data_IF_688144018937
#
_entry.id   IF_688144018937
#
_cell.length_a   1.000
_cell.length_b   1.000
_cell.length_c   1.000
_cell.angle_alpha   90.00
_cell.angle_beta   90.00
_cell.angle_gamma   90.00
#
_symmetry.space_group_name_H-M   'P 1'
#
loop_
_entity.id
_entity.type
_entity.pdbx_description
1 polymer ?
#
# COMPACT_ATOMS: atom_id res chain seq x y z
N UNK A 1 -3.48 19.27 -3.46
CA UNK A 1 -4.12 19.72 -2.44
C UNK A 1 -3.58 21.49 -2.32
N UNK A 2 -3.86 22.01 -1.55
CA UNK A 2 -3.35 23.65 -1.25
C UNK A 2 -2.33 23.82 -0.71
N UNK A 3 -2.07 22.61 0.27
CA UNK A 3 -0.48 23.10 1.10
C UNK A 3 0.15 21.78 0.73
N UNK A 4 0.96 21.59 0.09
CA UNK A 4 1.93 20.29 -0.73
C UNK A 4 2.62 19.92 0.56
N UNK A 5 3.46 21.00 0.96
CA UNK A 5 4.72 21.31 2.25
C UNK A 5 4.44 20.48 3.64
N UNK A 6 3.04 20.94 3.75
CA UNK A 6 2.01 20.77 5.02
C UNK A 6 2.61 19.13 5.18
N UNK A 7 1.73 18.56 3.88
CA UNK A 7 1.25 17.41 3.52
C UNK A 7 2.54 16.08 3.82
N UNK A 8 3.52 16.97 3.52
CA UNK A 8 5.13 16.11 3.09
C UNK A 8 5.60 16.27 4.57
N UNK A 9 5.62 17.25 5.48
CA UNK A 9 5.52 17.10 6.63
C UNK A 9 4.96 16.25 8.27
N UNK A 10 3.92 16.39 7.46
CA UNK A 10 2.82 15.21 8.66
C UNK A 10 2.71 13.71 7.80
N UNK A 11 3.62 13.33 6.45
CA UNK A 11 3.72 12.22 6.35
C UNK A 11 5.15 12.09 6.75
N UNK A 12 5.88 12.62 6.97
CA UNK A 12 6.99 12.64 7.67
C UNK A 12 7.40 11.98 9.38
N UNK A 13 6.25 13.08 9.99
CA UNK A 13 5.74 12.81 11.38
C UNK A 13 5.34 11.68 11.59
N UNK A 14 4.03 11.04 10.61
CA UNK A 14 3.46 10.14 10.64
C UNK A 14 4.61 8.80 10.64
N UNK A 15 5.57 8.71 9.55
CA UNK A 15 6.60 7.87 9.10
C UNK A 15 7.47 7.77 10.74
N UNK A 16 7.69 9.09 11.27
CA UNK A 16 8.76 8.30 12.67
C UNK A 16 7.02 7.45 13.90
N UNK A 17 6.38 7.97 13.47
CA UNK A 17 5.48 7.00 14.66
C UNK A 17 5.51 5.26 13.90
N UNK A 18 5.14 5.54 12.72
CA UNK A 18 5.25 4.17 11.88
C UNK A 18 5.45 4.55 10.76
N UNK A 19 6.32 3.91 9.83
CA UNK A 19 6.78 4.05 8.55
C UNK A 19 6.13 4.64 7.33
N UNK A 20 4.59 3.59 7.51
CA UNK A 20 3.60 4.05 6.10
C UNK A 20 2.98 4.88 5.63
N UNK A 21 3.14 5.73 6.87
CA UNK A 21 2.45 7.36 6.49
C UNK A 21 3.49 7.84 5.24
N UNK A 22 4.60 7.81 5.17
CA UNK A 22 5.64 8.22 3.86
C UNK A 22 5.20 7.51 2.50
N UNK A 23 4.78 6.21 3.02
CA UNK A 23 3.91 5.91 1.90
C UNK A 23 2.75 7.21 0.38
N UNK A 24 2.36 8.20 1.42
CA UNK A 24 1.57 8.64 1.01
C UNK A 24 1.97 9.74 0.14
N UNK A 25 3.43 10.05 -0.14
CA UNK A 25 4.39 11.05 -0.81
C UNK A 25 4.43 10.34 -2.15
N UNK A 26 4.28 8.65 -2.20
CA UNK A 26 4.23 8.39 -4.09
C UNK A 26 3.46 9.06 -4.65
N UNK A 27 2.32 9.24 -3.85
CA UNK A 27 1.32 10.01 -4.54
C UNK A 27 1.53 11.35 -4.96
N UNK A 28 2.15 11.92 -4.61
CA UNK A 28 2.28 13.70 -4.11
C UNK A 28 3.27 13.98 -5.51
N UNK A 29 2.49 15.77 -5.16
CA UNK A 29 3.67 16.25 -6.99
C UNK A 29 4.35 17.06 -6.41
N UNK A 30 5.75 17.31 -7.50
CA UNK A 30 6.60 18.53 -6.60
C UNK A 30 7.67 18.15 -6.26
N UNK A 31 8.58 18.72 -6.31
CA UNK A 31 9.99 18.47 -4.99
C UNK A 31 9.40 18.92 -4.00
N UNK A 32 9.16 19.98 -3.64
CA UNK A 32 8.24 20.24 -2.40
C UNK A 32 8.02 19.18 -1.11
N UNK A 33 7.28 18.43 -1.31
CA UNK A 33 6.54 17.37 -0.50
C UNK A 33 7.53 16.52 -0.09
N UNK A 34 8.28 16.19 -0.74
CA UNK A 34 9.73 15.02 -0.68
C UNK A 34 10.80 15.57 0.07
N UNK A 35 10.94 16.93 -0.72
CA UNK A 35 11.99 17.48 0.39
C UNK A 35 11.66 18.20 1.87
N UNK A 36 10.26 18.36 1.81
CA UNK A 36 9.37 18.36 3.06
C UNK A 36 9.77 17.63 4.13
N UNK A 37 9.27 16.63 3.52
CA UNK A 37 9.44 14.83 3.79
C UNK A 37 10.99 14.49 4.59
N UNK A 38 11.71 15.23 3.65
CA UNK A 38 13.69 14.53 3.86
C UNK A 38 14.07 15.10 4.89
N UNK A 39 13.54 16.57 4.71
CA UNK A 39 14.03 17.66 5.73
C UNK A 39 13.71 17.58 7.13
N UNK A 40 12.53 17.18 6.88
CA UNK A 40 11.84 16.96 8.54
C UNK A 40 11.92 15.28 9.07
N UNK A 41 12.02 14.72 8.19
CA UNK A 41 12.92 12.99 8.90
C UNK A 41 14.17 13.31 8.85
N UNK A 42 15.25 13.94 8.39
CA UNK A 42 16.32 13.87 8.71
C UNK A 42 16.52 14.45 10.11
N UNK A 43 15.68 15.96 10.30
CA UNK A 43 15.38 16.48 11.63
C UNK A 43 15.76 15.50 12.37
N UNK A 44 14.24 15.47 12.57
CA UNK A 44 13.58 14.38 13.69
C UNK A 44 14.73 13.22 13.71
N UNK A 45 15.28 12.52 12.84
CA UNK A 45 16.63 11.57 12.94
C UNK A 45 17.71 11.53 14.22
N UNK A 46 18.03 12.96 13.93
CA UNK A 46 19.40 13.42 13.84
C UNK A 46 18.90 14.08 15.74
N UNK A 47 17.56 14.91 16.04
CA UNK A 47 17.00 14.71 17.11
C UNK A 47 17.07 13.96 18.12
N UNK A 48 16.66 12.69 17.47
CA UNK A 48 16.77 11.18 18.34
C UNK A 48 18.11 10.71 18.33
N UNK A 49 19.43 10.81 17.30
CA UNK A 49 20.24 10.42 17.44
C UNK A 49 21.23 10.73 18.76
N UNK A 50 20.76 12.33 18.52
CA UNK A 50 21.60 13.23 19.71
C UNK A 50 21.10 13.06 21.33
N UNK A 51 19.75 13.21 21.23
CA UNK A 51 18.59 12.80 22.62
C UNK A 51 18.42 11.19 23.02
N UNK A 52 18.67 10.54 22.53
CA UNK A 52 18.34 9.26 22.65
C UNK A 52 19.77 8.28 22.25
N UNK A 53 20.59 7.48 22.88
CA UNK A 53 21.50 6.61 22.52
C UNK A 53 20.94 5.63 22.52
N UNK A 54 20.90 4.70 21.32
CA UNK A 54 20.11 2.98 20.95
C UNK A 54 18.83 3.69 20.45
N UNK A 55 18.86 4.90 20.03
CA UNK A 55 16.92 5.03 19.20
C UNK A 55 17.27 4.31 17.60
N UNK A 56 18.45 3.93 17.22
CA UNK A 56 18.56 3.33 15.89
C UNK A 56 18.66 1.99 16.53
N UNK A 57 18.95 1.22 17.29
CA UNK A 57 19.10 -0.07 18.04
C UNK A 57 18.18 -0.71 17.22
N UNK A 58 16.93 -0.80 16.99
CA UNK A 58 15.85 -1.53 16.51
C UNK A 58 16.00 -1.73 15.21
N UNK A 59 16.86 -1.16 14.34
CA UNK A 59 17.46 -1.51 13.36
C UNK A 59 18.03 -2.56 13.43
N UNK A 60 19.07 -3.24 14.45
CA UNK A 60 19.64 -4.24 14.36
C UNK A 60 18.55 -5.23 15.06
N UNK A 61 17.94 -5.01 15.82
CA UNK A 61 16.54 -5.91 15.57
C UNK A 61 15.87 -6.41 15.09
N UNK A 62 16.07 -5.60 13.79
CA UNK A 62 15.25 -6.49 12.60
C UNK A 62 16.18 -7.12 12.17
N UNK A 63 17.08 -7.64 12.58
CA UNK A 63 18.06 -8.66 11.84
C UNK A 63 17.55 -9.90 12.64
N UNK A 64 16.98 -9.76 13.68
CA UNK A 64 16.99 -10.72 14.60
C UNK A 64 15.69 -11.46 14.77
N UNK A 65 14.62 -10.96 14.14
CA UNK A 65 13.22 -11.04 14.27
C UNK A 65 12.75 -12.37 13.20
N UNK A 66 11.92 -13.50 13.91
CA UNK A 66 11.49 -14.17 13.00
C UNK A 66 10.50 -14.07 11.87
N UNK A 67 9.94 -15.16 11.42
CA UNK A 67 8.32 -15.01 10.99
C UNK A 67 6.99 -15.03 11.64
N UNK A 68 6.58 -13.65 11.50
CA UNK A 68 5.39 -13.58 12.45
C UNK A 68 4.56 -14.97 11.93
N UNK A 69 3.77 -15.55 13.00
CA UNK A 69 2.38 -17.00 12.60
C UNK A 69 1.33 -16.30 11.81
N UNK A 70 1.01 -14.68 11.67
CA UNK A 70 0.30 -14.48 11.00
C UNK A 70 0.76 -13.94 9.29
N UNK A 71 1.62 -13.91 9.23
CA UNK A 71 2.17 -13.46 7.97
C UNK A 71 2.44 -14.77 6.90
N UNK A 72 2.13 -13.98 5.57
CA UNK A 72 2.31 -14.93 4.61
C UNK A 72 3.62 -15.55 4.28
N UNK A 73 4.48 -15.13 4.19
CA UNK A 73 5.58 -16.12 4.58
C UNK A 73 5.80 -17.38 5.68
N UNK A 74 4.73 -17.06 6.54
CA UNK A 74 4.77 -18.28 7.69
C UNK A 74 3.86 -19.53 7.48
N UNK A 75 3.11 -19.33 6.17
CA UNK A 75 2.35 -20.31 5.66
C UNK A 75 3.54 -21.36 5.11
N UNK A 76 4.62 -21.30 4.82
CA UNK A 76 5.50 -22.52 4.81
C UNK A 76 5.81 -23.26 6.04
N UNK A 77 6.07 -22.32 6.93
CA UNK A 77 6.23 -23.05 8.20
C UNK A 77 4.92 -24.08 9.02
N UNK A 78 4.12 -23.04 8.42
CA UNK A 78 2.41 -23.78 8.81
C UNK A 78 2.33 -25.38 8.30
N UNK A 79 2.93 -25.13 7.23
CA UNK A 79 2.65 -26.39 6.51
C UNK A 79 3.67 -27.64 6.83
N UNK A 80 5.31 -26.89 6.94
CA UNK A 80 6.71 -27.96 6.85
C UNK A 80 6.39 -28.03 8.67
N UNK A 81 5.36 -28.11 9.59
CA UNK A 81 5.71 -28.66 10.63
C UNK A 81 4.97 -29.97 10.38
N UNK A 82 3.81 -29.94 9.65
CA UNK A 82 3.10 -31.40 9.41
C UNK A 82 3.87 -32.15 8.37
N UNK A 83 5.22 -32.14 8.49
CA UNK A 83 6.69 -32.65 7.79
C UNK A 83 7.44 -32.49 8.23
N UNK A 84 7.64 -32.64 9.58
CA UNK A 84 9.00 -32.97 10.93
C UNK A 84 9.81 -31.69 10.63
N UNK A 85 9.21 -30.45 10.37
CA UNK A 85 10.09 -29.27 10.59
C UNK A 85 10.73 -28.90 11.71
N UNK A 86 11.58 -29.13 11.97
CA UNK A 86 12.60 -28.85 13.33
C UNK A 86 11.94 -27.35 14.26
N UNK A 87 11.13 -26.47 13.49
CA UNK A 87 10.83 -24.95 14.32
C UNK A 87 10.15 -24.89 14.90
N UNK A 88 9.69 -24.17 16.07
CA UNK A 88 9.25 -23.28 17.16
C UNK A 88 8.08 -22.17 16.69
N UNK A 89 7.19 -21.89 17.53
CA UNK A 89 6.92 -20.62 17.61
C UNK A 89 6.77 -20.43 19.05
N UNK A 90 7.46 -19.22 19.52
CA UNK A 90 7.68 -18.59 20.35
C UNK A 90 7.36 -17.23 20.15
N UNK A 91 7.07 -16.49 21.67
CA UNK A 91 6.93 -15.18 21.77
C UNK A 91 8.61 -14.66 21.87
N UNK A 92 8.63 -13.84 20.50
CA UNK A 92 10.03 -12.93 20.48
C UNK A 92 9.34 -12.03 19.84
N UNK A 93 10.26 -10.78 20.33
CA UNK A 93 10.25 -9.35 20.04
C UNK A 93 8.35 -8.89 20.13
N UNK A 94 7.66 -9.29 21.23
CA UNK A 94 6.01 -8.79 21.90
C UNK A 94 5.50 -9.62 20.35
N UNK A 95 5.68 -10.66 19.49
CA UNK A 95 5.03 -11.41 18.55
C UNK A 95 4.74 -12.85 18.82
N UNK A 96 4.07 -13.41 18.18
CA UNK A 96 4.60 -14.87 18.00
C UNK A 96 4.94 -14.96 16.46
N UNK A 97 6.01 -15.20 16.66
CA UNK A 97 7.17 -15.94 15.82
C UNK A 97 7.47 -16.98 15.46
N UNK A 98 7.59 -17.88 14.82
CA UNK A 98 8.51 -19.01 13.97
C UNK A 98 9.80 -19.01 14.16
N UNK A 99 10.52 -19.92 14.82
CA UNK A 99 11.69 -19.44 14.67
C UNK A 99 12.48 -21.05 14.29
N UNK A 100 13.91 -21.14 13.64
CA UNK A 100 14.47 -22.30 13.40
C UNK A 100 14.81 -22.71 11.96
N UNK A 101 15.50 -23.70 11.75
CA UNK A 101 15.85 -23.25 10.21
C UNK A 101 15.17 -22.99 9.28
N UNK A 102 15.49 -22.20 8.53
CA UNK A 102 15.27 -21.51 7.04
C UNK A 102 14.29 -20.34 6.81
N UNK A 103 14.08 -20.01 8.55
CA UNK A 103 13.23 -18.87 9.02
C UNK A 103 14.03 -17.57 8.49
N UNK A 104 15.49 -17.01 8.76
CA UNK A 104 16.12 -16.26 7.94
C UNK A 104 16.37 -16.11 6.47
N UNK A 105 15.54 -17.32 6.16
CA UNK A 105 15.54 -17.61 4.60
C UNK A 105 14.38 -16.59 3.76
N UNK A 106 13.55 -17.17 4.88
CA UNK A 106 11.91 -17.01 4.16
C UNK A 106 11.73 -15.31 4.66
N UNK A 107 12.41 -14.72 5.82
CA UNK A 107 12.68 -13.48 5.85
C UNK A 107 13.33 -12.84 5.19
N UNK A 108 14.20 -13.28 4.56
CA UNK A 108 15.34 -11.99 3.31
C UNK A 108 14.19 -12.54 1.92
N UNK A 109 13.22 -13.65 1.44
CA UNK A 109 12.49 -13.62 0.85
C UNK A 109 11.77 -12.62 0.98
N UNK A 110 10.83 -12.41 2.18
CA UNK A 110 9.78 -11.63 2.28
C UNK A 110 10.28 -9.92 2.14
N UNK A 111 11.95 -9.41 2.63
CA UNK A 111 12.43 -8.68 2.32
C UNK A 111 12.91 -8.28 0.85
N UNK A 112 13.34 -9.10 -0.07
CA UNK A 112 13.37 -9.07 -1.33
C UNK A 112 11.87 -8.78 -1.92
N UNK A 113 11.17 -9.50 -1.82
CA UNK A 113 9.37 -9.14 -2.23
C UNK A 113 8.93 -7.50 -2.02
N UNK A 114 9.32 -7.06 -0.55
CA UNK A 114 8.86 -5.88 -0.25
C UNK A 114 10.07 -5.32 -1.09
N UNK A 115 11.27 -5.18 -1.35
CA UNK A 115 11.84 -4.23 -2.38
C UNK A 115 11.54 -4.18 -4.23
N UNK A 116 11.10 -5.57 -4.26
CA UNK A 116 10.54 -5.54 -5.97
C UNK A 116 8.77 -4.83 -5.63
N UNK A 117 8.38 -4.55 -4.82
CA UNK A 117 7.06 -3.69 -4.28
C UNK A 117 7.52 -2.53 -4.77
N UNK A 118 8.26 -1.89 -4.16
CA UNK A 118 9.20 -0.56 -3.74
C UNK A 118 9.30 -0.22 -5.01
N UNK A 119 10.23 -1.27 -5.86
CA UNK A 119 11.01 -1.29 -7.14
C UNK A 119 9.48 -1.08 -8.52
N UNK A 120 8.56 -1.91 -8.14
CA UNK A 120 7.23 -1.62 -8.80
C UNK A 120 6.23 -0.28 -8.70
N UNK A 121 6.67 0.37 -7.68
CA UNK A 121 5.83 1.38 -7.08
C UNK A 121 6.60 2.31 -8.33
N UNK A 122 7.77 2.72 -7.71
CA UNK A 122 8.57 3.44 -8.15
C UNK A 122 8.82 3.03 -10.28
N UNK A 123 8.81 2.58 -10.91
CA UNK A 123 8.69 1.86 -12.40
C UNK A 123 7.46 2.43 -12.50
N UNK A 124 6.19 2.61 -11.71
CA UNK A 124 5.17 2.90 -11.69
C UNK A 124 4.36 4.72 -12.30
N UNK A 125 5.67 5.01 -10.82
CA UNK A 125 4.90 6.47 -10.37
C UNK A 125 6.17 7.04 -12.09
N UNK A 126 7.07 6.99 -12.25
CA UNK A 126 7.86 6.96 -13.91
C UNK A 126 7.31 6.63 -14.87
N UNK A 127 6.38 5.58 -14.94
CA UNK A 127 5.66 5.59 -16.23
C UNK A 127 4.59 6.30 -16.19
N UNK A 128 3.57 6.57 -15.04
CA UNK A 128 2.36 7.65 -14.87
C UNK A 128 2.59 8.89 -14.99
N UNK A 129 4.00 9.78 -15.10
CA UNK A 129 5.07 10.78 -14.88
C UNK A 129 4.62 11.46 -16.37
N UNK A 130 5.17 10.46 -17.24
CA UNK A 130 5.22 10.40 -18.50
C UNK A 130 4.38 10.00 -19.60
N UNK A 131 3.69 9.31 -18.87
CA UNK A 131 1.95 9.75 -20.01
C UNK A 131 1.49 10.82 -20.04
N UNK A 132 1.45 11.26 -21.27
CA UNK A 132 0.46 12.83 -22.02
C UNK A 132 -0.91 12.48 -21.62
N UNK A 133 -1.58 11.57 -21.25
CA UNK A 133 -3.14 11.68 -20.52
C UNK A 133 -2.87 11.82 -19.06
N UNK A 134 -3.30 13.02 -18.82
CA UNK A 134 -3.73 13.96 -17.67
C UNK A 134 -2.74 13.70 -16.26
N UNK A 135 -2.82 14.92 -16.00
CA UNK A 135 -2.16 15.20 -15.00
C UNK A 135 -2.73 14.31 -13.36
N UNK A 136 -1.79 13.71 -13.15
CA UNK A 136 -2.39 12.58 -11.37
C UNK A 136 -3.59 13.38 -11.23
N UNK A 137 -5.06 13.20 -11.11
CA UNK A 137 -6.02 13.46 -10.66
C UNK A 137 -6.09 12.91 -8.87
N UNK A 138 -6.94 13.63 -8.40
CA UNK A 138 -7.13 14.10 -7.05
C UNK A 138 -6.70 12.53 -6.07
N UNK A 139 -8.01 11.46 -7.05
CA UNK A 139 -7.91 9.97 -6.11
C UNK A 139 -6.55 9.41 -6.65
N UNK A 140 -5.72 9.69 -7.42
CA UNK A 140 -4.63 9.08 -7.64
C UNK A 140 -3.49 8.80 -6.11
N UNK A 141 -3.34 9.80 -5.85
CA UNK A 141 -2.66 9.44 -4.35
C UNK A 141 -2.92 8.75 -3.08
N UNK A 142 -4.30 8.72 -3.34
CA UNK A 142 -5.28 7.74 -2.05
C UNK A 142 -5.24 6.10 -2.81
N UNK A 143 -5.33 6.26 -3.99
CA UNK A 143 -5.38 5.03 -4.99
C UNK A 143 -4.48 4.70 -4.46
N UNK A 144 -3.28 5.30 -5.03
CA UNK A 144 -1.43 5.09 -4.83
C UNK A 144 -1.08 4.42 -3.09
N UNK A 145 -1.53 5.18 -2.25
CA UNK A 145 -1.07 4.94 -1.05
C UNK A 145 -1.63 3.41 -0.35
N UNK A 146 -2.88 3.37 -0.89
CA UNK A 146 -3.89 1.97 -0.56
C UNK A 146 -2.78 1.03 -1.05
N UNK A 147 -2.46 1.01 -2.62
CA UNK A 147 -2.13 -0.28 -3.18
C UNK A 147 -0.23 -0.40 -2.60
N UNK A 148 0.22 0.91 -1.88
CA UNK A 148 1.66 0.75 -1.21
C UNK A 148 1.43 -0.01 -0.02
N UNK A 149 0.47 0.49 0.49
CA UNK A 149 0.09 -0.17 2.03
C UNK A 149 -0.20 -1.88 2.16
N UNK A 150 -1.23 -2.24 0.93
CA UNK A 150 -1.27 -3.53 0.39
C UNK A 150 0.15 -4.28 0.18
N UNK A 151 0.66 -3.60 -0.58
CA UNK A 151 1.91 -4.16 -1.35
C UNK A 151 2.91 -4.75 0.51
N UNK A 152 3.68 -3.82 0.96
CA UNK A 152 3.99 -3.90 1.92
C UNK A 152 3.50 -4.72 3.11
N UNK A 153 1.91 -4.79 3.67
CA UNK A 153 1.31 -5.85 4.36
C UNK A 153 1.97 -6.83 3.27
N UNK A 154 1.31 -7.33 2.92
CA UNK A 154 1.23 -8.44 2.04
C UNK A 154 2.76 -9.24 2.02
N UNK A 155 4.04 -8.36 1.81
CA UNK A 155 5.15 -8.86 1.47
C UNK A 155 6.11 -8.60 2.67
N UNK A 156 5.51 -8.57 4.05
CA UNK A 156 5.99 -8.08 5.05
C UNK A 156 5.60 -9.60 5.67
N UNK A 157 7.28 -9.49 6.44
CA UNK A 157 7.22 -11.20 7.75
C UNK A 157 6.59 -10.85 8.72
N UNK A 158 5.86 -9.65 9.08
CA UNK A 158 4.98 -9.35 10.22
C UNK A 158 3.71 -8.75 9.59
N UNK A 159 2.71 -9.71 9.84
CA UNK A 159 1.17 -9.26 9.23
C UNK A 159 0.56 -9.21 10.76
N UNK A 160 -0.09 -7.86 11.14
CA UNK A 160 -0.32 -7.98 12.83
C UNK A 160 -2.10 -7.61 12.13
N UNK A 161 -3.09 -7.59 13.09
CA UNK A 161 -4.50 -7.10 12.68
C UNK A 161 -4.99 -5.41 12.33
N UNK A 162 -3.37 -4.90 13.05
CA UNK A 162 -3.35 -3.32 12.66
C UNK A 162 -3.64 -2.89 11.19
N UNK A 163 -2.46 -3.89 10.68
CA UNK A 163 -2.50 -3.42 9.15
C UNK A 163 -3.70 -3.20 8.51
N UNK A 164 -4.67 -4.48 8.73
CA UNK A 164 -6.20 -3.72 8.08
C UNK A 164 -7.07 -3.12 8.48
N UNK A 165 -6.68 -2.68 9.46
CA UNK A 165 -7.46 -0.73 10.41
C UNK A 165 -6.70 0.39 8.83
N UNK A 166 -5.48 0.03 9.20
CA UNK A 166 -5.02 0.97 7.41
C UNK A 166 -5.35 1.13 6.40
N UNK A 167 -5.42 -0.62 6.19
CA UNK A 167 -6.06 -0.66 4.75
C UNK A 167 -7.62 -0.79 4.50
N UNK A 168 -8.27 -0.90 5.44
CA UNK A 168 -9.87 -0.11 5.75
C UNK A 168 -9.72 1.31 5.36
N UNK A 169 -8.99 2.05 6.25
CA UNK A 169 -9.39 3.55 6.46
C UNK A 169 -9.00 4.25 5.01
N UNK A 170 -7.47 3.83 4.33
CA UNK A 170 -7.09 3.90 3.11
C UNK A 170 -8.65 3.45 1.94
N UNK A 171 -9.23 2.50 2.39
CA UNK A 171 -10.18 1.74 1.09
C UNK A 171 -10.81 2.62 1.21
N UNK A 172 -11.54 3.38 2.72
CA UNK A 172 -12.63 4.01 2.30
C UNK A 172 -11.92 5.90 1.92
N UNK A 173 -10.53 6.52 1.89
CA UNK A 173 -10.76 7.46 1.49
C UNK A 173 -10.64 7.13 0.03
N UNK A 174 -10.35 5.73 -0.82
CA UNK A 174 -10.66 5.45 -2.04
C UNK A 174 -11.69 5.75 -2.27
N UNK A 175 -12.94 5.40 -1.79
CA UNK A 175 -14.01 5.20 -1.83
C UNK A 175 -15.20 6.75 -1.81
N UNK A 176 -14.08 7.27 -1.21
CA UNK A 176 -14.74 9.29 -0.95
C UNK A 176 -14.67 9.63 -2.53
N UNK A 177 -13.79 8.81 -3.53
CA UNK A 177 -13.67 9.52 -5.05
C UNK A 177 -14.50 8.87 -5.79
N UNK A 178 -15.51 9.30 -6.71
CA UNK A 178 -16.34 8.39 -7.51
C UNK A 178 -15.35 7.70 -8.64
N UNK A 179 -14.14 8.34 -9.20
CA UNK A 179 -13.26 7.92 -10.32
C UNK A 179 -12.39 6.99 -9.85
N UNK A 180 -12.30 6.83 -8.76
CA UNK A 180 -11.53 5.19 -7.85
C UNK A 180 -11.76 4.23 -8.55
N UNK A 181 -11.19 3.13 -8.94
CA UNK A 181 -11.40 1.41 -9.26
C UNK A 181 -11.51 0.99 -7.83
N UNK A 182 -10.93 1.33 -6.94
CA UNK A 182 -10.55 0.17 -5.99
C UNK A 182 -11.53 -0.33 -5.45
N UNK A 183 -13.02 -0.09 -5.69
CA UNK A 183 -14.04 -1.10 -5.28
C UNK A 183 -13.94 -2.88 -5.05
N UNK A 184 -13.24 -3.35 -6.05
CA UNK A 184 -12.91 -4.48 -5.48
C UNK A 184 -11.93 -4.90 -4.69
N UNK A 185 -10.71 -4.20 -5.02
CA UNK A 185 -9.72 -4.75 -3.46
C UNK A 185 -10.34 -4.13 -1.82
N UNK A 186 -10.74 -2.94 -2.20
CA UNK A 186 -11.21 -2.54 -0.89
C UNK A 186 -12.46 -3.49 -0.06
N UNK A 187 -13.43 -4.37 -1.21
CA UNK A 187 -14.07 -5.21 -0.71
C UNK A 187 -13.89 -6.56 -0.28
N UNK A 188 -12.36 -6.57 -1.48
CA UNK A 188 -11.24 -8.30 -0.48
C UNK A 188 -10.61 -7.90 1.00
N UNK A 189 -10.66 -6.23 0.93
CA UNK A 189 -9.97 -6.01 2.26
C UNK A 189 -10.86 -6.47 3.41
N UNK A 190 -12.27 -5.92 3.39
CA UNK A 190 -13.58 -5.55 4.10
C UNK A 190 -13.94 -7.08 4.19
N UNK A 191 -13.54 -8.02 3.30
CA UNK A 191 -13.92 -9.79 3.68
C UNK A 191 -12.57 -10.32 4.47
N UNK A 192 -11.36 -9.81 4.55
CA UNK A 192 -10.39 -10.24 5.05
C UNK A 192 -10.72 -9.92 6.19
N UNK A 193 -11.30 -8.56 6.84
CA UNK A 193 -11.24 -7.78 8.20
C UNK A 193 -11.89 -8.95 9.37
N UNK A 194 -13.14 -9.94 9.02
CA UNK A 194 -13.79 -10.49 10.24
C UNK A 194 -12.74 -11.70 10.18
N UNK A 195 -12.49 -12.29 9.02
CA UNK A 195 -11.67 -13.52 9.44
C UNK A 195 -10.15 -13.50 10.50
N UNK A 196 -9.86 -11.87 10.14
CA UNK A 196 -8.49 -11.25 11.02
C UNK A 196 -9.39 -11.44 12.97
N UNK A 197 -10.42 -10.81 12.63
CA UNK A 197 -11.36 -10.75 14.43
C UNK A 197 -11.37 -11.93 14.39
N UNK A 198 -11.56 -12.89 13.98
CA UNK A 198 -11.62 -14.02 14.00
C UNK A 198 -10.50 -15.14 14.41
N UNK A 199 -9.30 -14.65 13.76
CA UNK A 199 -7.95 -15.10 14.37
C UNK A 199 -7.66 -15.06 15.54
N UNK A 200 -7.48 -13.77 15.92
CA UNK A 200 -7.37 -12.85 17.22
C UNK A 200 -8.45 -12.09 17.73
N UNK A 201 -8.59 -12.45 19.05
CA UNK A 201 -8.52 -13.68 20.05
C UNK A 201 -8.75 -14.77 19.82
N UNK A 202 -10.09 -15.30 18.82
CA UNK A 202 -10.94 -16.15 19.10
C UNK A 202 -9.99 -17.99 18.64
N UNK A 203 -9.60 -17.63 17.59
CA UNK A 203 -8.88 -18.69 17.04
C UNK A 203 -7.35 -18.84 17.13
N UNK A 204 -7.08 -17.85 17.87
CA UNK A 204 -5.30 -17.58 17.98
C UNK A 204 -4.47 -18.76 18.28
N UNK A 205 -4.92 -19.83 18.88
CA UNK A 205 -4.38 -20.82 19.57
C UNK A 205 -4.44 -21.53 18.47
N UNK A 206 -5.35 -21.98 17.70
CA UNK A 206 -5.63 -22.64 16.22
C UNK A 206 -4.42 -22.47 15.26
N UNK A 207 -4.18 -21.04 15.42
CA UNK A 207 -3.10 -20.54 14.23
C UNK A 207 -1.45 -20.98 14.75
N UNK A 208 -0.85 -20.56 16.45
CA UNK A 208 -0.08 -20.93 16.73
C UNK A 208 0.15 -22.73 16.83
N UNK A 209 -0.65 -23.19 17.26
CA UNK A 209 -0.46 -24.79 17.01
C UNK A 209 -0.70 -25.36 15.53
N UNK A 210 -0.78 -24.48 14.24
CA UNK A 210 -0.76 -24.90 12.88
C UNK A 210 -2.13 -26.29 12.63
N UNK A 211 -3.03 -25.87 13.58
CA UNK A 211 -4.31 -26.52 13.02
C UNK A 211 -4.60 -26.52 11.52
N UNK A 212 -5.49 -28.27 10.83
CA UNK A 212 -5.80 -27.32 9.66
C UNK A 212 -6.78 -26.23 9.55
N UNK A 213 -7.76 -26.08 10.40
CA UNK A 213 -8.50 -24.90 10.34
C UNK A 213 -7.74 -23.85 10.47
N UNK A 214 -6.52 -23.36 11.70
CA UNK A 214 -5.83 -22.23 11.67
C UNK A 214 -5.33 -22.23 10.58
N UNK A 215 -4.86 -22.81 9.83
CA UNK A 215 -4.29 -22.61 8.54
C UNK A 215 -5.07 -22.43 7.25
N UNK A 216 -6.64 -23.25 7.64
CA UNK A 216 -7.55 -22.74 6.63
C UNK A 216 -7.59 -21.30 6.84
N UNK A 217 -8.05 -21.01 7.67
CA UNK A 217 -7.94 -19.31 7.84
C UNK A 217 -7.31 -18.37 7.75
N UNK A 218 -5.81 -18.59 7.82
CA UNK A 218 -4.52 -17.66 7.49
C UNK A 218 -4.30 -17.64 6.12
N UNK A 219 -4.47 -18.80 5.18
CA UNK A 219 -4.69 -19.04 3.75
C UNK A 219 -5.18 -18.08 3.05
N UNK A 220 -7.08 -18.42 3.88
CA UNK A 220 -7.93 -17.49 3.39
C UNK A 220 -7.81 -16.32 3.18
N UNK A 221 -7.57 -15.95 4.27
CA UNK A 221 -7.24 -14.36 4.73
C UNK A 221 -6.06 -14.07 3.99
N UNK A 222 -5.35 -14.26 3.96
CA UNK A 222 -3.72 -13.45 3.02
C UNK A 222 -4.10 -14.11 1.65
N UNK A 223 -4.61 -15.39 1.24
CA UNK A 223 -4.98 -15.00 -0.24
C UNK A 223 -5.92 -14.05 -0.62
N UNK A 224 -6.88 -13.50 0.00
CA UNK A 224 -7.59 -12.42 -0.18
C UNK A 224 -6.69 -11.02 -0.39
N UNK A 225 -5.88 -10.66 0.60
CA UNK A 225 -5.17 -9.87 1.26
C UNK A 225 -4.13 -9.61 -0.17
N UNK A 226 -3.61 -10.90 -0.62
CA UNK A 226 -3.08 -10.96 -2.15
C UNK A 226 -3.77 -10.46 -3.21
N UNK A 227 -4.69 -10.94 -3.32
CA UNK A 227 -5.31 -10.82 -4.79
C UNK A 227 -6.25 -9.18 -4.40
N UNK A 228 -6.68 -8.79 -3.51
CA UNK A 228 -6.44 -7.19 -3.14
C UNK A 228 -5.22 -6.25 -4.12
N UNK A 229 -3.90 -6.88 -3.70
CA UNK A 229 -2.77 -6.40 -3.52
C UNK A 229 -2.64 -6.25 -5.49
N UNK A 230 -2.76 -7.24 -5.79
CA UNK A 230 -2.91 -7.88 -7.33
C UNK A 230 -3.68 -6.69 -8.15
N UNK A 231 -5.00 -6.62 -7.67
CA UNK A 231 -5.84 -6.47 -8.42
C UNK A 231 -5.98 -4.78 -8.86
N UNK A 232 -5.36 -3.88 -7.26
CA UNK A 232 -5.68 -2.83 -6.68
C UNK A 232 -4.10 -2.37 -7.88
N UNK A 233 -2.82 -3.36 -7.85
CA UNK A 233 -1.82 -2.58 -8.75
C UNK A 233 -2.14 -2.45 -9.97
N UNK A 234 -2.89 -3.52 -10.43
CA UNK A 234 -3.58 -4.10 -11.81
C UNK A 234 -4.27 -2.31 -12.35
N UNK A 235 -4.94 -2.17 -11.56
CA UNK A 235 -6.01 -0.96 -11.65
C UNK A 235 -5.70 0.30 -11.27
N UNK A 236 -4.87 0.62 -10.50
CA UNK A 236 -3.62 1.69 -10.36
C UNK A 236 -2.86 1.60 -11.90
N UNK A 237 -1.98 0.71 -12.64
CA UNK A 237 -1.71 0.77 -13.57
C UNK A 237 -2.48 1.22 -14.51
N UNK A 238 -3.28 0.82 -15.09
CA UNK A 238 -4.42 0.48 -16.29
C UNK A 238 -5.17 1.45 -16.14
N UNK A 239 -5.39 2.78 -14.72
CA UNK A 239 -6.02 4.36 -14.47
C UNK A 239 -4.80 5.01 -14.91
N UNK A 240 -3.99 5.19 -15.08
CA UNK A 240 -2.42 5.99 -15.07
C UNK A 240 -1.80 5.97 -16.38
N UNK A 241 -1.35 4.73 -16.45
CA UNK A 241 -0.20 4.41 -17.78
C UNK A 241 -1.34 4.06 -19.10
N UNK A 242 -2.31 3.38 -19.07
CA UNK A 242 -2.69 2.54 -20.08
C UNK A 242 -3.67 3.53 -21.09
N UNK A 243 -4.45 4.39 -20.55
CA UNK A 243 -5.31 5.24 -20.64
C UNK A 243 -4.98 6.42 -21.85
N UNK A 244 -3.70 6.33 -22.45
CA UNK A 244 -2.93 6.85 -22.83
C UNK A 244 -3.43 7.29 -24.74
N UNK A 245 -4.23 6.06 -25.22
CA UNK A 245 -5.18 6.12 -26.34
C UNK A 245 -6.02 7.29 -26.43
N UNK A 246 -5.69 8.69 -27.21
CA UNK A 246 -6.38 9.46 -27.50
C UNK A 246 -7.70 9.42 -28.19
N UNK A 247 -8.82 9.54 -27.50
CA UNK A 247 -10.04 9.03 -28.16
C UNK A 247 -9.89 9.83 -29.81
N UNK A 248 -10.01 9.23 -30.81
CA UNK A 248 -10.75 9.66 -32.06
C UNK A 248 -11.19 11.18 -31.78
N UNK A 249 -10.40 12.16 -32.61
CA UNK A 249 -11.03 13.63 -32.01
C UNK A 249 -12.41 13.37 -32.69
N UNK A 250 -13.87 13.42 -31.72
CA UNK A 250 -15.11 13.99 -32.60
C UNK A 250 -14.48 14.99 -33.86
N UNK A 251 -14.87 14.84 -35.44
CA UNK A 251 -14.23 15.39 -36.32
C UNK A 251 -15.75 16.93 -35.59
N UNK A 252 -15.15 18.16 -35.68
CA UNK A 252 -15.96 19.09 -35.83
C UNK A 252 -17.49 18.90 -36.77
N UNK A 253 -18.72 19.14 -36.23
CA UNK A 253 -19.76 19.04 -37.01
C UNK A 253 -19.42 20.28 -37.78
N UNK A 254 -19.95 20.03 -39.57
CA UNK A 254 -19.85 21.63 -40.23
C UNK A 254 -20.47 22.60 -39.64
N UNK A 255 -19.97 23.64 -39.45
CA UNK A 255 -20.39 24.92 -38.88
C UNK A 255 -21.68 24.76 -40.41
N UNK A 256 -22.65 25.05 -40.01
CA UNK A 256 -23.82 25.43 -41.42
C UNK A 256 -23.52 27.08 -41.04
N UNK A 257 -23.21 27.61 -41.94
CA UNK A 257 -23.09 28.79 -42.31
C UNK A 257 -24.58 29.77 -42.10
N UNK A 258 -24.29 30.49 -40.91
CA UNK A 258 -25.66 31.50 -40.91
C UNK A 258 -25.80 32.32 -41.91
N UNK A 259 -27.13 32.29 -42.81
CA UNK A 259 -26.76 33.55 -43.67
C UNK A 259 -27.23 34.70 -43.09
N UNK A 260 -26.28 35.82 -43.80
CA UNK A 260 -25.85 37.12 -43.14
C UNK A 260 -27.41 38.05 -43.54
N UNK A 261 -27.43 38.71 -41.82
CA UNK A 261 -28.60 39.69 -41.76
C UNK A 261 -28.57 40.39 -42.51
N UNK A 262 -29.61 40.59 -43.26
CA UNK A 262 -29.67 42.56 -43.81
C UNK A 262 -30.43 42.73 -42.28
N UNK A 263 -29.73 44.16 -42.80
CA UNK A 263 -30.09 45.68 -41.92
C UNK A 263 -29.19 46.68 -41.74
N UNK A 264 -29.84 48.09 -41.81
CA UNK A 264 -30.80 48.26 -42.25
C UNK A 264 -30.45 50.06 -43.11
N UNK A 265 -31.47 50.75 -43.95
CA UNK A 265 -31.23 51.80 -43.54
C UNK A 265 -32.61 52.88 -44.30
N UNK A 266 -33.15 53.83 -43.08
CA UNK A 266 -33.82 53.89 -42.83
C UNK A 266 -33.84 55.70 -43.80
N UNK A 267 -34.65 56.83 -43.65
CA UNK A 267 -36.10 56.83 -43.44
C UNK A 267 -36.99 58.09 -44.26
N UNK A 268 -38.48 58.81 -43.75
CA UNK A 268 -39.54 58.86 -44.10
C UNK A 268 -39.29 59.74 -45.88
#
# INVERSE_FOLDING_TARGET
GRHPRVAGALAAVGALLKVWPALVLVGMRGRGPWVAAAVSGAGLAALFAVSMPGAFAFLTFQRERGVEVESLGSLVFHVARHFGWEGGVLLNYGSMEFLGPHVDTVGTVSLALSAVAFGWLLLWRVRASRSASHRFAAHTAADAAFVAVLMFTVTSRVISPQYLVWLVGLGAVCRCFRASRMRVPVALVLAATPLTALEFPLLFADVVASTPFGITLLSVRNGLLVAATLLAARALWRGTVRRGTPAPAERPAPLTRAAPADTPTGAP
#
